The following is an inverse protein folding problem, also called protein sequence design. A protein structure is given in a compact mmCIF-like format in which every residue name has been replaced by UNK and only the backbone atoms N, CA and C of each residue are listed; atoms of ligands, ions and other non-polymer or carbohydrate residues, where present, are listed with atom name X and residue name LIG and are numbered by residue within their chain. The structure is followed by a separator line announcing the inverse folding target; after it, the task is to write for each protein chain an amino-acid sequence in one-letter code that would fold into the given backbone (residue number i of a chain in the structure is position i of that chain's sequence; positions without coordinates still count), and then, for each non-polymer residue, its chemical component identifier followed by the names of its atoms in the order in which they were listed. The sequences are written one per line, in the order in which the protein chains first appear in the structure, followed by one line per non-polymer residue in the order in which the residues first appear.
data_IF_746768385482
#
_entry.id   IF_746768385482
#
_cell.length_a   1.000
_cell.length_b   1.000
_cell.length_c   1.000
_cell.angle_alpha   90.00
_cell.angle_beta   90.00
_cell.angle_gamma   90.00
#
_symmetry.space_group_name_H-M   'P 1'
#
loop_
_entity.id
_entity.type
_entity.pdbx_description
1 polymer ?
#
# COMPACT_ATOMS: atom_id res chain seq x y z
N UNK A 1 4.41 20.11 -6.20
CA UNK A 1 4.58 19.44 -7.42
C UNK A 1 6.25 18.86 -6.72
N UNK A 2 7.07 18.84 -6.32
CA UNK A 2 8.09 17.47 -5.50
C UNK A 2 7.45 16.18 -4.92
N UNK A 3 6.23 16.48 -4.30
CA UNK A 3 6.06 15.10 -3.39
C UNK A 3 5.07 14.47 -4.55
N UNK A 4 4.16 14.96 -5.04
CA UNK A 4 3.67 14.17 -6.55
C UNK A 4 4.30 13.81 -7.28
N UNK A 5 5.12 14.32 -7.66
CA UNK A 5 6.96 14.06 -8.65
C UNK A 5 7.55 12.67 -7.79
N UNK A 6 8.09 12.58 -6.54
CA UNK A 6 8.39 11.45 -6.04
C UNK A 6 7.27 10.25 -5.79
N UNK A 7 6.19 10.15 -5.87
CA UNK A 7 5.21 9.70 -5.40
C UNK A 7 5.01 8.61 -6.69
N UNK A 8 4.73 9.46 -7.73
CA UNK A 8 4.72 9.29 -9.60
C UNK A 8 5.88 8.25 -9.94
N UNK A 9 7.34 8.66 -9.20
CA UNK A 9 8.85 8.16 -9.73
C UNK A 9 8.16 6.68 -8.90
N UNK A 10 8.21 6.47 -8.02
CA UNK A 10 7.91 5.46 -6.84
C UNK A 10 6.93 4.41 -7.49
N UNK A 11 5.99 4.85 -7.68
CA UNK A 11 4.91 4.25 -8.04
C UNK A 11 5.07 3.44 -9.66
N UNK A 12 5.98 4.45 -10.32
CA UNK A 12 6.50 3.68 -11.52
C UNK A 12 7.91 2.59 -11.47
N UNK A 13 8.64 3.11 -10.54
CA UNK A 13 9.76 2.32 -10.35
C UNK A 13 8.96 0.45 -9.58
N UNK A 14 8.08 0.67 -8.89
CA UNK A 14 7.83 -0.48 -8.22
C UNK A 14 6.66 -1.01 -8.77
N UNK A 15 5.89 -0.56 -9.79
CA UNK A 15 5.16 -1.27 -10.83
C UNK A 15 6.09 -1.67 -11.97
N UNK A 16 6.90 -1.23 -12.21
CA UNK A 16 7.92 -1.82 -13.18
C UNK A 16 8.48 -3.13 -12.66
N UNK A 17 9.14 -2.93 -11.25
CA UNK A 17 9.67 -4.55 -10.83
C UNK A 17 8.90 -5.30 -10.54
N UNK A 18 7.48 -4.71 -10.09
CA UNK A 18 6.44 -5.92 -9.67
C UNK A 18 5.90 -6.74 -11.30
N UNK A 19 6.06 -5.54 -12.43
CA UNK A 19 5.52 -6.18 -13.82
C UNK A 19 6.63 -7.32 -14.28
N UNK A 20 8.10 -7.28 -14.07
CA UNK A 20 8.97 -7.60 -14.65
C UNK A 20 9.67 -8.79 -14.01
N UNK A 21 9.99 -8.54 -12.92
CA UNK A 21 11.51 -8.93 -11.99
C UNK A 21 10.30 -9.80 -10.99
N UNK A 22 9.49 -9.19 -10.07
CA UNK A 22 8.81 -10.02 -9.81
C UNK A 22 7.65 -11.30 -10.19
N UNK A 23 7.31 -10.27 -11.33
CA UNK A 23 6.83 -11.20 -12.09
C UNK A 23 7.32 -12.94 -12.50
N UNK A 24 8.39 -12.84 -12.94
CA UNK A 24 9.28 -13.71 -12.98
C UNK A 24 10.02 -14.83 -11.80
N UNK A 25 10.09 -14.02 -10.62
CA UNK A 25 10.64 -14.36 -9.30
C UNK A 25 9.10 -14.66 -8.25
N UNK A 26 8.91 -15.91 -8.98
CA UNK A 26 7.91 -16.76 -8.27
C UNK A 26 8.28 -17.37 -6.73
N UNK A 27 8.81 -17.30 -5.84
CA UNK A 27 9.44 -18.02 -4.90
C UNK A 27 8.30 -18.40 -4.07
N UNK A 28 7.82 -19.98 -4.40
CA UNK A 28 6.86 -20.93 -3.90
C UNK A 28 6.01 -20.73 -4.33
N UNK A 29 5.76 -20.36 -5.57
CA UNK A 29 4.55 -19.76 -6.50
C UNK A 29 3.55 -18.93 -6.41
N UNK A 30 4.52 -17.83 -5.67
CA UNK A 30 3.40 -16.93 -5.27
C UNK A 30 4.67 -15.34 -4.92
N UNK A 31 3.98 -14.35 -5.40
CA UNK A 31 4.96 -13.00 -5.31
C UNK A 31 4.40 -11.95 -4.25
N UNK A 32 5.47 -11.39 -3.69
CA UNK A 32 4.96 -10.12 -2.84
C UNK A 32 3.85 -9.51 -3.82
N UNK A 33 3.28 -8.22 -2.75
CA UNK A 33 2.17 -7.30 -3.41
C UNK A 33 2.73 -5.90 -3.05
N UNK A 34 3.87 -5.43 -4.00
CA UNK A 34 4.38 -4.36 -3.46
C UNK A 34 3.81 -3.07 -3.81
N UNK A 35 2.90 -3.05 -4.53
CA UNK A 35 2.13 -1.83 -4.33
C UNK A 35 0.87 -1.67 -3.55
N UNK A 36 0.29 -2.83 -3.05
CA UNK A 36 -0.42 -2.84 -1.85
C UNK A 36 0.56 -2.49 -0.28
N UNK A 37 1.99 -3.01 -0.54
CA UNK A 37 2.96 -2.49 0.25
C UNK A 37 2.96 -0.97 0.30
N UNK A 38 3.28 -0.41 -0.78
CA UNK A 38 3.62 1.22 -0.37
C UNK A 38 2.25 1.54 -0.05
N UNK A 39 1.16 1.52 -0.59
CA UNK A 39 -0.49 1.77 0.38
C UNK A 39 -0.50 1.49 1.61
N UNK A 40 0.06 0.66 2.24
CA UNK A 40 -0.02 0.31 3.58
C UNK A 40 1.25 1.38 4.26
N UNK A 41 2.13 1.61 3.46
CA UNK A 41 3.65 2.07 4.46
C UNK A 41 2.87 3.54 3.76
N UNK A 42 2.04 4.05 2.98
CA UNK A 42 1.83 5.70 3.34
C UNK A 42 0.66 5.92 4.29
N UNK A 43 -0.24 4.88 3.87
CA UNK A 43 -0.89 4.83 5.17
C UNK A 43 -0.38 5.20 7.19
N UNK A 44 0.88 4.29 7.03
CA UNK A 44 1.30 4.60 8.50
C UNK A 44 2.22 6.01 8.86
N UNK A 45 2.62 6.26 7.22
CA UNK A 45 3.82 7.39 7.41
C UNK A 45 2.85 8.79 7.31
N UNK A 46 1.25 8.59 6.77
CA UNK A 46 0.97 10.44 6.14
C UNK A 46 -0.61 10.06 6.60
N UNK A 47 -1.11 8.48 7.37
CA UNK A 47 -2.59 8.81 7.83
C UNK A 47 -3.75 8.20 7.03
N UNK A 48 -5.28 8.14 7.59
CA UNK A 48 -5.86 7.58 6.30
C UNK A 48 -6.07 8.62 5.23
N UNK A 49 -6.43 9.19 5.18
CA UNK A 49 -6.78 9.85 3.96
C UNK A 49 -5.54 9.73 2.59
N UNK A 50 -4.52 10.04 3.25
CA UNK A 50 -3.16 10.20 2.18
C UNK A 50 -3.37 8.41 1.72
N UNK A 51 -3.11 7.31 2.77
CA UNK A 51 -3.31 5.97 2.59
C UNK A 51 -4.17 5.61 1.41
N UNK A 52 -4.89 6.06 1.83
CA UNK A 52 -5.98 5.82 0.60
C UNK A 52 -6.41 6.46 -0.68
N UNK A 53 -5.43 7.59 -0.74
CA UNK A 53 -5.13 8.27 -2.14
C UNK A 53 -4.40 7.41 -2.72
N UNK A 54 -2.89 7.13 -2.06
CA UNK A 54 -2.03 6.50 -2.51
C UNK A 54 -2.19 4.93 -2.61
N UNK A 55 -3.09 4.32 -2.33
CA UNK A 55 -3.43 3.08 -2.59
C UNK A 55 -4.38 3.24 -3.80
N UNK A 56 -5.24 4.24 -3.86
CA UNK A 56 -6.18 4.12 -4.88
C UNK A 56 -5.51 4.16 -6.36
N UNK A 57 -4.42 5.45 -6.36
CA UNK A 57 -3.35 5.90 -7.07
C UNK A 57 -2.81 4.67 -7.84
N UNK A 58 -2.33 3.99 -6.82
CA UNK A 58 -1.19 2.54 -6.78
C UNK A 58 -2.17 1.54 -7.65
N UNK A 59 -3.14 0.95 -7.15
CA UNK A 59 -4.45 0.10 -7.44
C UNK A 59 -5.17 0.59 -8.92
N UNK A 60 -5.53 1.75 -9.23
CA UNK A 60 -5.46 2.24 -10.98
C UNK A 60 -4.51 1.33 -11.58
N UNK A 61 -3.41 2.12 -11.76
CA UNK A 61 -1.69 1.85 -11.93
C UNK A 61 -1.77 0.16 -12.42
N UNK A 62 -2.30 -0.78 -11.27
CA UNK A 62 -2.09 -2.04 -11.76
C UNK A 62 -3.07 -2.47 -12.67
N UNK A 63 -4.37 -2.15 -11.83
CA UNK A 63 -5.63 -2.31 -13.14
C UNK A 63 -5.89 -2.20 -14.22
N UNK A 64 -5.25 -0.70 -14.93
CA UNK A 64 -4.71 -0.79 -16.19
C UNK A 64 -3.23 -1.36 -16.74
N UNK A 65 -2.38 -1.64 -15.60
CA UNK A 65 -1.32 -2.94 -16.20
C UNK A 65 -1.81 -4.35 -16.74
N UNK A 66 -2.08 -4.35 -15.95
CA UNK A 66 -2.66 -6.00 -15.32
C UNK A 66 -4.44 -6.53 -16.17
N UNK A 67 -4.82 -5.39 -16.61
CA UNK A 67 -5.78 -5.77 -17.74
C UNK A 67 -7.17 -6.33 -16.83
N UNK A 68 -7.01 -5.90 -15.63
CA UNK A 68 -8.06 -6.30 -14.34
C UNK A 68 -9.06 -5.70 -14.42
N UNK A 69 -10.28 -6.10 -13.58
CA UNK A 69 -11.43 -5.22 -13.70
C UNK A 69 -10.87 -3.73 -13.10
N UNK A 70 -11.04 -2.74 -13.64
CA UNK A 70 -11.12 -1.81 -13.39
C UNK A 70 -11.75 -1.21 -11.73
N UNK A 71 -10.86 -0.70 -10.74
CA UNK A 71 -11.10 -0.74 -9.48
C UNK A 71 -11.18 -1.91 -8.59
N UNK A 72 -10.45 -3.16 -8.84
CA UNK A 72 -10.52 -4.34 -8.34
C UNK A 72 -10.00 -3.68 -7.02
N UNK A 73 -7.89 -3.60 -7.98
CA UNK A 73 -6.57 -3.80 -7.21
C UNK A 73 -7.32 -1.98 -6.63
N UNK A 74 -7.90 -0.71 -7.24
CA UNK A 74 -8.04 0.27 -6.62
C UNK A 74 -8.89 0.44 -5.40
N UNK A 75 -10.07 -0.64 -5.13
CA UNK A 75 -10.61 -0.13 -4.48
C UNK A 75 -10.02 -1.24 -2.55
N UNK A 76 -9.28 -2.13 -2.86
CA UNK A 76 -8.35 -3.01 -2.59
C UNK A 76 -7.46 -1.98 -1.72
N UNK A 77 -6.80 -1.70 -2.33
CA UNK A 77 -5.41 -0.53 -1.82
C UNK A 77 -6.27 0.59 -0.99
N UNK A 78 -7.06 1.34 -1.63
CA UNK A 78 -7.73 2.30 -0.97
C UNK A 78 -8.00 1.72 0.37
N UNK A 79 -9.04 1.02 0.51
CA UNK A 79 -9.40 0.41 1.97
C UNK A 79 -8.57 0.19 2.77
N UNK A 80 -7.41 -0.46 2.40
CA UNK A 80 -6.07 -1.14 2.88
C UNK A 80 -5.45 -0.16 3.63
N UNK A 81 -5.29 1.20 2.83
CA UNK A 81 -4.53 2.28 3.09
C UNK A 81 -4.81 3.39 3.64
N UNK A 82 -6.32 3.45 3.70
CA UNK A 82 -7.22 3.92 4.86
C UNK A 82 -7.33 3.09 6.07
N UNK A 83 -7.62 2.05 6.61
CA UNK A 83 -7.78 1.48 7.38
C UNK A 83 -6.36 1.30 8.40
N UNK A 84 -5.50 1.05 7.51
CA UNK A 84 -4.12 0.88 8.22
C UNK A 84 -3.82 2.76 8.45
N UNK A 85 -3.74 3.42 7.97
CA UNK A 85 -3.68 4.96 8.49
C UNK A 85 -4.52 5.58 9.60
N UNK A 86 -5.71 4.76 9.92
CA UNK A 86 -6.27 5.13 11.02
C UNK A 86 -5.53 4.73 12.47
N UNK A 87 -4.03 3.53 12.04
CA UNK A 87 -3.73 2.79 13.09
C UNK A 87 -2.92 4.04 14.05
N UNK A 88 -2.92 4.71 15.19
CA UNK A 88 -2.22 5.97 15.56
C UNK A 88 -0.73 5.76 15.89
N UNK A 89 -0.32 6.61 15.32
CA UNK A 89 0.92 7.14 15.44
C UNK A 89 1.91 7.08 16.54
N UNK A 90 1.12 6.84 17.56
CA UNK A 90 1.71 6.36 18.99
C UNK A 90 1.44 4.99 18.96
N UNK A 91 0.89 4.33 18.53
CA UNK A 91 0.86 2.83 18.60
C UNK A 91 1.87 2.41 17.42
N UNK A 92 2.29 2.78 16.62
CA UNK A 92 3.21 2.13 15.29
C UNK A 92 4.64 2.40 16.37
N UNK A 93 4.87 3.71 16.71
CA UNK A 93 5.85 3.59 17.97
C UNK A 93 6.28 3.31 18.91
N UNK A 94 5.37 2.66 19.71
CA UNK A 94 5.87 2.13 21.08
C UNK A 94 6.61 0.67 20.72
N UNK A 95 6.58 0.19 19.50
CA UNK A 95 7.87 -0.54 19.50
C UNK A 95 7.89 -1.00 17.88
N UNK A 96 8.99 -0.93 17.41
CA UNK A 96 9.74 -1.67 16.20
C UNK A 96 9.02 -2.56 15.61
N UNK A 97 8.53 -3.64 16.29
CA UNK A 97 7.54 -4.85 15.65
C UNK A 97 6.42 -4.45 15.06
N UNK A 98 5.93 -3.19 15.67
CA UNK A 98 4.23 -3.22 15.44
C UNK A 98 4.34 -3.17 14.03
N UNK A 99 4.94 -2.06 13.20
CA UNK A 99 4.80 -1.46 11.86
C UNK A 99 4.39 -3.21 11.29
N UNK A 100 6.28 -4.33 11.61
CA UNK A 100 6.00 -5.51 10.93
C UNK A 100 4.96 -6.32 11.16
N UNK A 101 3.83 -6.10 12.32
CA UNK A 101 2.91 -6.81 12.06
C UNK A 101 1.68 -6.23 11.84
N UNK A 102 1.33 -5.19 11.51
CA UNK A 102 0.74 -4.01 10.97
C UNK A 102 0.86 -4.37 9.65
N UNK A 103 1.37 -4.89 8.84
CA UNK A 103 2.04 -4.70 7.49
C UNK A 103 1.69 -6.10 7.06
N UNK A 104 1.92 -7.51 7.96
CA UNK A 104 1.97 -8.39 7.80
C UNK A 104 0.06 -8.71 7.58
N UNK A 105 -0.47 -8.32 8.69
CA UNK A 105 -1.93 -8.35 8.36
C UNK A 105 -2.49 -7.65 7.45
N UNK A 106 -1.82 -6.30 7.35
CA UNK A 106 -2.92 -5.43 6.56
C UNK A 106 -2.55 -6.42 4.81
N UNK A 107 -1.72 -7.14 4.90
CA UNK A 107 -1.16 -7.55 3.49
C UNK A 107 -2.17 -8.75 3.22
N UNK A 108 -2.42 -9.88 4.49
CA UNK A 108 -3.05 -11.31 4.40
C UNK A 108 -4.21 -10.72 4.04
N UNK A 109 -4.87 -9.99 5.00
CA UNK A 109 -6.18 -9.04 4.73
C UNK A 109 -7.01 -8.64 3.47
N UNK A 110 -5.23 -7.61 3.08
CA UNK A 110 -6.03 -6.92 1.29
C UNK A 110 -5.80 -8.10 0.54
N UNK A 111 -5.00 -9.32 0.67
CA UNK A 111 -5.33 -10.35 -0.66
C UNK A 111 -6.57 -11.07 -0.66
N UNK A 112 -6.60 -10.97 0.91
CA UNK A 112 -8.33 -11.95 1.10
C UNK A 112 -9.28 -11.10 0.45
N UNK A 113 -9.81 -10.02 0.91
CA UNK A 113 -10.24 -9.08 0.19
C UNK A 113 -10.08 -8.58 -1.08
N UNK A 114 -8.70 -8.70 -1.62
CA UNK A 114 -8.97 -8.41 -3.07
C UNK A 114 -9.79 -9.54 -4.00
N UNK A 115 -9.57 -10.94 -3.38
CA UNK A 115 -10.13 -11.99 -4.00
C UNK A 115 -11.66 -12.22 -3.66
N UNK A 116 -12.08 -11.51 -2.37
CA UNK A 116 -13.35 -11.52 -2.09
C UNK A 116 -14.14 -10.71 -2.90
N UNK A 117 -13.65 -9.24 -3.05
CA UNK A 117 -14.32 -8.23 -4.15
C UNK A 117 -14.25 -8.60 -5.71
N UNK A 118 -13.15 -9.71 -5.85
CA UNK A 118 -12.99 -10.07 -7.62
C UNK A 118 -14.14 -11.38 -7.78
N UNK A 119 -14.98 -11.96 -6.74
CA UNK A 119 -15.68 -13.36 -6.92
C UNK A 119 -16.85 -12.07 -6.81
N UNK A 120 -17.08 -10.56 -5.98
CA UNK A 120 -18.15 -10.25 -6.31
C UNK A 120 -18.34 -9.03 -7.45
N UNK A 121 -17.20 -8.93 -8.15
CA UNK A 121 -17.44 -8.40 -9.85
C UNK A 121 -17.71 -9.18 -10.49
N UNK A 122 -17.77 -10.56 -10.13
CA UNK A 122 -18.30 -11.96 -11.39
C UNK A 122 -17.18 -12.69 -11.74
N UNK A 123 -15.18 -12.32 -11.14
CA UNK A 123 -14.56 -13.07 -11.26
C UNK A 123 -14.43 -14.25 -10.78
N UNK A 124 -14.12 -15.51 -11.50
CA UNK A 124 -14.25 -17.33 -11.44
C UNK A 124 -13.05 -17.02 -10.88
N UNK A 125 -12.56 -16.12 -9.92
CA UNK A 125 -10.97 -16.55 -9.23
C UNK A 125 -11.15 -18.04 -8.26
N UNK A 126 -10.81 -18.84 -9.17
CA UNK A 126 -9.76 -20.62 -8.44
C UNK A 126 -8.35 -19.87 -8.42
N UNK A 127 -8.71 -19.85 -7.22
CA UNK A 127 -7.10 -19.83 -6.68
C UNK A 127 -6.51 -21.05 -5.73
N UNK A 128 -6.16 -21.83 -6.07
CA UNK A 128 -5.23 -23.23 -5.48
C UNK A 128 -4.42 -22.74 -4.55
N UNK A 129 -4.65 -23.24 -3.36
CA UNK A 129 -3.33 -23.12 -2.73
C UNK A 129 -3.88 -21.31 -2.28
N UNK A 130 -4.79 -20.67 -1.80
CA UNK A 130 -5.13 -18.91 -1.50
C UNK A 130 -4.79 -18.99 -0.31
N UNK A 131 -4.36 -19.92 0.86
CA UNK A 131 -3.74 -19.61 2.16
C UNK A 131 -1.90 -19.67 1.83
N UNK A 132 -1.39 -20.25 1.14
CA UNK A 132 0.03 -20.06 0.99
C UNK A 132 0.37 -19.00 -0.15
N UNK A 133 -0.70 -18.69 -0.63
CA UNK A 133 -0.48 -17.47 -1.52
C UNK A 133 -0.24 -15.76 -0.94
N UNK A 134 -1.50 -15.95 0.65
CA UNK A 134 -1.74 -14.78 1.94
C UNK A 134 -0.61 -15.02 2.49
N UNK A 135 -0.10 -16.53 2.73
CA UNK A 135 1.30 -16.64 3.68
C UNK A 135 2.38 -15.85 3.00
N UNK A 136 2.83 -16.23 1.98
CA UNK A 136 3.97 -15.84 0.94
C UNK A 136 3.81 -14.11 0.89
N UNK A 137 3.16 -14.15 0.01
CA UNK A 137 2.73 -12.54 0.01
C UNK A 137 2.83 -11.44 0.88
N UNK A 138 2.10 -11.78 2.51
CA UNK A 138 2.55 -11.14 3.61
C UNK A 138 3.80 -11.18 3.95
N UNK A 139 4.58 -12.42 3.83
CA UNK A 139 6.24 -12.43 4.85
C UNK A 139 6.49 -11.38 3.92
N UNK A 140 6.41 -11.42 2.48
CA UNK A 140 7.66 -10.77 1.37
C UNK A 140 7.40 -9.79 1.46
N UNK A 141 5.82 -8.88 1.91
CA UNK A 141 5.63 -7.95 1.88
C UNK A 141 6.13 -7.64 3.84
N UNK A 142 6.10 -7.94 4.41
CA UNK A 142 6.82 -7.59 5.87
C UNK A 142 8.20 -7.43 5.67
N UNK A 143 8.87 -8.31 5.23
CA UNK A 143 10.22 -8.36 4.75
C UNK A 143 10.52 -7.27 4.28
N UNK A 144 9.23 -6.42 3.15
CA UNK A 144 9.64 -5.37 2.71
C UNK A 144 9.41 -4.03 3.49
N UNK A 145 8.77 -4.27 4.70
CA UNK A 145 8.01 -3.25 5.30
C UNK A 145 8.81 -2.20 5.95
N UNK A 146 10.10 -1.74 6.44
CA UNK A 146 11.01 -1.11 6.79
C UNK A 146 11.71 -0.07 5.33
N UNK A 147 11.90 -0.76 4.56
CA UNK A 147 12.33 -0.13 3.58
C UNK A 147 11.22 0.55 2.73
N UNK A 148 9.98 0.04 2.61
CA UNK A 148 8.58 0.83 2.56
C UNK A 148 8.44 2.10 3.03
N UNK A 149 8.50 1.96 4.53
CA UNK A 149 8.15 3.12 5.35
C UNK A 149 9.35 3.90 5.28
N UNK A 150 10.53 3.88 4.98
CA UNK A 150 11.40 4.63 4.81
C UNK A 150 10.76 5.08 3.57
N UNK A 151 11.16 4.41 2.21
CA UNK A 151 10.80 5.45 0.99
C UNK A 151 9.45 6.53 1.51
N UNK A 152 8.08 5.81 2.16
CA UNK A 152 6.99 6.59 2.40
C UNK A 152 7.00 7.90 2.67
N UNK A 153 8.21 7.59 4.50
CA UNK A 153 8.47 9.04 4.74
C UNK A 153 9.12 9.75 4.37
N UNK A 154 10.28 9.34 3.21
CA UNK A 154 10.56 10.46 2.26
C UNK A 154 9.63 10.74 1.54
N UNK A 155 9.12 10.15 0.78
CA UNK A 155 7.71 10.99 0.19
C UNK A 155 7.31 12.18 0.66
N UNK A 156 6.84 12.25 1.72
CA UNK A 156 5.83 13.00 2.59
C UNK A 156 6.86 14.36 3.10
N UNK A 157 8.09 13.94 3.28
CA UNK A 157 9.58 14.94 3.50
C UNK A 157 9.70 15.91 2.70
N UNK A 158 8.71 15.52 1.11
CA UNK A 158 9.29 16.67 0.51
C UNK A 158 7.92 17.67 0.39
N UNK A 159 6.93 17.86 1.16
CA UNK A 159 5.60 18.57 1.27
C UNK A 159 5.77 18.62 2.81
N UNK A 160 6.74 19.78 3.31
CA UNK A 160 6.39 20.71 4.61
C UNK A 160 5.27 21.32 4.50
N UNK A 161 3.76 20.79 4.92
CA UNK A 161 2.98 21.88 5.22
C UNK A 161 2.93 22.58 5.71
N UNK A 162 3.46 23.93 5.03
CA UNK A 162 3.23 25.51 5.48
C UNK A 162 2.33 26.16 5.53
N UNK A 163 1.16 25.39 4.76
CA UNK A 163 0.15 26.00 4.69
C UNK A 163 -1.07 26.06 5.50
N UNK A 164 -0.78 24.83 6.62
CA UNK A 164 -2.48 24.78 7.51
C UNK A 164 -1.27 26.27 8.69
N UNK A 165 -0.99 27.14 8.68
CA UNK A 165 -1.10 27.69 9.92
C UNK A 165 -2.03 29.10 9.76
N UNK A 166 -3.16 28.93 10.24
CA UNK A 166 -4.36 29.75 10.04
C UNK A 166 -3.88 30.91 11.22
N UNK A 167 -3.38 32.57 10.73
CA UNK A 167 -2.68 33.40 11.35
C UNK A 167 -3.77 33.71 12.41
N UNK A 168 -3.77 33.18 13.22
CA UNK A 168 -3.55 33.28 14.92
C UNK A 168 -2.89 34.51 15.43
N UNK A 169 -2.34 35.55 14.74
CA UNK A 169 -1.11 36.06 15.35
C UNK A 169 -1.81 37.88 15.40
N UNK A 170 -3.01 37.63 14.81
CA UNK A 170 -3.89 39.44 14.85
C UNK A 170 -4.47 39.25 15.69
N UNK A 171 -4.68 38.80 16.76
CA UNK A 171 -6.13 39.29 17.82
C UNK A 171 -5.15 39.41 18.89
N UNK A 172 -3.81 40.19 19.44
CA UNK A 172 -3.42 40.75 20.31
C UNK A 172 -3.61 42.36 20.19
#
# INVERSE_FOLDING_TARGET
MLRAARLTLVLVLVLTVQTTWLADARPFGATGDLLLLVAIAAGMAAGPVRGATVGFIAGVAMDLVLLTPFGLSSLTYLAVGFIVGTVHDGVLRSAPWIPVLVTFVASALGIVFLVMLGQLLGQQFRVPGLPRIVLVTAVINTLLAFPALFVARWIEKAAPDRMLQPSMRGLR
#
